data_IF_985775069459
#
_entry.id   IF_985775069459
#
_cell.length_a   1.000
_cell.length_b   1.000
_cell.length_c   1.000
_cell.angle_alpha   90.00
_cell.angle_beta   90.00
_cell.angle_gamma   90.00
#
_symmetry.space_group_name_H-M   'P 1'
#
loop_
_entity.id
_entity.type
_entity.pdbx_description
1 polymer ?
#
# COMPACT_ATOMS: atom_id res chain seq x y z
N UNK A 1 33.50 50.06 67.43
CA UNK A 1 33.88 48.83 67.36
C UNK A 1 32.93 48.81 66.19
N UNK A 2 33.61 48.62 64.90
CA UNK A 2 32.78 48.12 63.32
C UNK A 2 32.84 46.34 63.22
N UNK A 3 31.87 45.89 63.79
CA UNK A 3 32.02 43.75 63.55
C UNK A 3 32.12 44.20 62.00
N UNK A 4 32.84 43.54 61.48
CA UNK A 4 32.41 42.74 60.10
C UNK A 4 31.87 41.49 59.89
N UNK A 5 30.74 41.79 59.50
CA UNK A 5 30.26 40.67 58.74
C UNK A 5 30.97 39.62 57.95
N UNK A 6 31.48 38.83 57.79
CA UNK A 6 31.96 37.74 56.62
C UNK A 6 30.45 37.43 55.94
N UNK A 7 30.52 37.65 54.41
CA UNK A 7 29.52 36.95 53.31
C UNK A 7 29.61 35.11 53.68
N UNK A 8 28.86 34.70 54.07
CA UNK A 8 28.78 33.18 54.26
C UNK A 8 28.64 32.46 52.70
N UNK A 9 29.37 31.15 52.50
CA UNK A 9 30.10 30.58 51.38
C UNK A 9 28.77 30.24 51.03
N UNK A 10 28.58 30.64 49.61
CA UNK A 10 27.55 30.27 48.50
C UNK A 10 27.41 28.81 48.42
N UNK A 11 25.97 28.10 48.97
CA UNK A 11 25.76 26.72 48.69
C UNK A 11 25.46 26.65 47.59
N UNK A 12 26.42 25.84 46.71
CA UNK A 12 26.69 25.34 45.51
C UNK A 12 25.31 24.24 45.62
N UNK A 13 24.65 24.49 44.56
CA UNK A 13 23.50 23.07 43.92
C UNK A 13 24.14 22.16 43.94
N UNK A 14 24.22 21.02 44.78
CA UNK A 14 24.36 19.82 44.44
C UNK A 14 23.85 18.96 43.02
N UNK A 15 24.13 18.75 41.93
CA UNK A 15 24.04 17.94 40.91
C UNK A 15 22.58 17.02 41.50
N UNK A 16 21.74 17.13 40.74
CA UNK A 16 20.59 15.76 41.00
C UNK A 16 21.29 14.43 41.23
N UNK A 17 21.12 13.85 41.94
CA UNK A 17 21.43 12.10 42.17
C UNK A 17 20.66 11.47 41.33
N UNK A 18 21.02 10.70 40.85
CA UNK A 18 20.54 10.07 39.33
C UNK A 18 19.63 9.37 40.13
N UNK A 19 18.18 9.05 39.38
CA UNK A 19 17.64 7.76 40.75
C UNK A 19 17.74 6.53 39.72
N UNK A 20 17.37 5.27 41.25
CA UNK A 20 17.90 3.53 40.41
C UNK A 20 17.10 3.26 39.15
N UNK A 21 16.31 4.25 37.88
CA UNK A 21 16.03 3.70 36.98
C UNK A 21 16.66 4.15 35.68
N UNK A 22 17.70 5.35 36.18
CA UNK A 22 18.23 6.02 35.09
C UNK A 22 19.26 4.81 34.36
N UNK A 23 19.85 4.33 35.21
CA UNK A 23 21.39 3.27 34.85
C UNK A 23 20.40 2.19 33.56
N UNK A 24 18.95 1.97 34.17
CA UNK A 24 18.10 0.71 33.55
C UNK A 24 17.38 1.70 32.25
N UNK A 25 17.12 2.43 32.13
CA UNK A 25 17.11 3.21 30.87
C UNK A 25 18.56 3.32 29.91
N UNK A 26 19.59 3.37 30.61
CA UNK A 26 20.98 3.64 29.41
C UNK A 26 21.05 1.80 29.22
N UNK A 27 20.90 0.71 29.60
CA UNK A 27 21.08 -0.59 29.51
C UNK A 27 20.05 -0.80 27.98
N UNK A 28 18.28 -0.05 28.59
CA UNK A 28 17.90 -0.67 27.30
C UNK A 28 17.84 0.48 26.14
N UNK A 29 19.25 1.26 25.52
CA UNK A 29 19.58 1.78 24.77
C UNK A 29 20.12 0.92 23.82
N UNK A 30 19.23 0.07 22.79
CA UNK A 30 19.45 -0.52 22.21
C UNK A 30 20.58 -0.89 21.31
N UNK A 31 21.42 -1.79 21.75
CA UNK A 31 23.06 -2.36 20.51
C UNK A 31 22.88 -1.62 18.78
N UNK A 32 23.72 -1.37 18.73
CA UNK A 32 24.31 -1.16 17.31
C UNK A 32 23.83 -1.42 16.05
N UNK A 33 23.75 -3.21 16.32
CA UNK A 33 22.73 -3.86 15.67
C UNK A 33 21.78 -3.89 15.26
N UNK A 34 20.85 -3.39 16.23
CA UNK A 34 18.91 -3.08 16.35
C UNK A 34 18.63 -2.17 15.35
N UNK A 35 19.79 -1.24 15.25
CA UNK A 35 19.88 0.12 14.24
C UNK A 35 20.50 -0.36 12.87
N UNK A 36 21.16 -1.38 12.52
CA UNK A 36 22.00 -1.57 11.55
C UNK A 36 20.31 -2.88 10.96
N UNK A 37 19.77 -3.67 11.52
CA UNK A 37 18.91 -4.30 10.89
C UNK A 37 17.57 -2.96 10.55
N UNK A 38 17.39 -2.20 11.14
CA UNK A 38 15.90 -1.67 11.11
C UNK A 38 16.13 -0.37 10.05
N UNK A 39 17.55 -0.32 9.51
CA UNK A 39 17.73 0.24 8.00
C UNK A 39 18.07 -0.31 6.62
N UNK A 40 18.50 -1.74 7.04
CA UNK A 40 18.45 -2.76 6.09
C UNK A 40 17.51 -3.24 5.58
N UNK A 41 16.40 -3.19 6.31
CA UNK A 41 14.83 -3.90 6.63
C UNK A 41 14.11 -3.49 4.98
N UNK A 42 13.83 -1.82 4.74
CA UNK A 42 13.26 -1.03 3.72
C UNK A 42 14.02 -0.99 2.45
N UNK A 43 15.28 -1.48 2.52
CA UNK A 43 15.83 -1.73 1.47
C UNK A 43 15.82 -2.99 0.64
N UNK A 44 16.28 -3.92 1.23
CA UNK A 44 15.88 -5.80 1.18
C UNK A 44 13.84 -5.59 0.61
N UNK A 45 13.09 -4.89 1.44
CA UNK A 45 11.65 -4.83 1.18
C UNK A 45 11.49 -4.64 -0.39
N UNK A 46 12.30 -3.80 -0.76
CA UNK A 46 12.12 -2.60 -1.64
C UNK A 46 13.03 -3.59 -3.07
N UNK A 47 14.43 -4.08 -2.78
CA UNK A 47 14.61 -4.93 -3.91
C UNK A 47 13.17 -6.09 -4.04
N UNK A 48 13.26 -7.13 -3.28
CA UNK A 48 12.50 -8.19 -2.95
C UNK A 48 10.74 -7.42 -3.99
N UNK A 49 9.92 -6.49 -3.73
CA UNK A 49 8.84 -5.88 -4.68
C UNK A 49 9.21 -5.77 -5.61
N UNK A 50 10.64 -5.06 -6.06
CA UNK A 50 11.34 -4.50 -7.50
C UNK A 50 10.98 -5.78 -8.35
N UNK A 51 12.04 -7.19 -7.44
CA UNK A 51 12.12 -8.11 -8.15
C UNK A 51 10.81 -8.97 -8.56
N UNK A 52 10.16 -8.76 -7.90
CA UNK A 52 9.03 -9.72 -7.97
C UNK A 52 8.02 -9.03 -8.65
N UNK A 53 7.69 -7.51 -8.85
CA UNK A 53 7.48 -7.00 -9.95
C UNK A 53 8.45 -7.17 -11.29
N UNK A 54 9.23 -7.36 -11.57
CA UNK A 54 9.59 -7.60 -12.45
C UNK A 54 9.83 -8.59 -12.78
N UNK A 55 9.94 -10.15 -12.13
CA UNK A 55 9.53 -11.63 -12.27
C UNK A 55 8.18 -11.60 -13.03
N UNK A 56 7.47 -11.01 -12.43
CA UNK A 56 6.21 -10.99 -12.80
C UNK A 56 5.85 -10.56 -14.34
N UNK A 57 6.27 -9.25 -14.61
CA UNK A 57 6.53 -9.16 -15.94
C UNK A 57 7.49 -10.07 -16.83
N UNK A 58 8.55 -10.86 -16.50
CA UNK A 58 9.59 -11.62 -17.07
C UNK A 58 8.96 -12.97 -17.45
N UNK A 59 8.37 -13.33 -16.33
CA UNK A 59 8.25 -14.59 -15.84
C UNK A 59 7.15 -15.25 -16.94
N UNK A 60 6.49 -14.67 -17.88
CA UNK A 60 5.53 -15.42 -18.88
C UNK A 60 6.16 -15.77 -19.81
N UNK A 61 7.73 -15.21 -20.21
CA UNK A 61 8.64 -15.92 -21.37
C UNK A 61 9.40 -16.67 -20.97
N UNK A 62 9.18 -17.28 -19.74
CA UNK A 62 10.16 -18.37 -18.93
C UNK A 62 8.67 -19.65 -19.12
N UNK A 63 7.41 -19.34 -19.67
CA UNK A 63 6.70 -20.44 -19.61
C UNK A 63 7.34 -21.24 -20.64
N UNK A 64 7.08 -22.54 -20.07
CA UNK A 64 7.44 -23.88 -21.03
C UNK A 64 6.11 -24.30 -22.20
N UNK A 65 5.25 -23.75 -21.63
CA UNK A 65 4.21 -23.74 -22.68
C UNK A 65 3.17 -23.02 -23.00
N UNK A 66 2.51 -22.75 -24.02
CA UNK A 66 1.43 -21.57 -24.81
C UNK A 66 0.19 -21.76 -22.82
N UNK A 67 -0.26 -20.83 -22.59
CA UNK A 67 -1.09 -20.47 -21.22
C UNK A 67 -2.76 -21.37 -21.97
N UNK A 68 -2.89 -21.65 -23.12
CA UNK A 68 -3.97 -22.10 -23.53
C UNK A 68 -3.97 -23.69 -24.35
N UNK A 69 -2.46 -24.43 -24.19
CA UNK A 69 -2.30 -25.67 -24.50
C UNK A 69 -2.66 -26.22 -23.54
N UNK A 70 -3.20 -27.53 -23.81
CA UNK A 70 -3.33 -28.43 -23.26
C UNK A 70 -2.49 -29.90 -23.43
N UNK A 71 -1.54 -30.03 -22.27
CA UNK A 71 -0.64 -31.48 -22.32
C UNK A 71 -0.96 -32.50 -21.64
N UNK A 72 -2.04 -32.48 -21.21
CA UNK A 72 -2.61 -33.70 -20.54
C UNK A 72 -4.14 -33.91 -20.20
N UNK A 73 -3.74 -34.63 -19.07
CA UNK A 73 -5.42 -35.04 -18.71
C UNK A 73 -5.48 -34.12 -17.48
N UNK A 74 -6.82 -33.85 -17.10
CA UNK A 74 -7.00 -32.75 -16.13
C UNK A 74 -6.68 -33.47 -14.70
N UNK A 75 -6.20 -32.69 -13.91
CA UNK A 75 -5.97 -32.70 -12.62
C UNK A 75 -4.88 -33.45 -12.25
N UNK A 76 -3.63 -33.82 -13.24
CA UNK A 76 -2.84 -34.37 -13.42
C UNK A 76 -1.64 -33.59 -12.00
N UNK A 77 -1.25 -34.23 -10.98
CA UNK A 77 -0.34 -34.42 -9.94
C UNK A 77 1.17 -33.83 -10.43
N UNK A 78 1.61 -32.57 -9.98
CA UNK A 78 3.70 -32.18 -9.98
C UNK A 78 3.77 -33.76 -10.55
N UNK A 79 4.48 -33.61 -11.60
CA UNK A 79 5.50 -34.59 -11.80
C UNK A 79 4.92 -35.87 -12.98
N UNK A 80 3.76 -35.65 -12.97
CA UNK A 80 2.82 -36.84 -13.93
C UNK A 80 2.60 -35.88 -15.20
N UNK A 81 2.53 -34.94 -15.56
CA UNK A 81 2.39 -34.06 -16.22
C UNK A 81 2.85 -32.32 -16.30
N UNK A 82 3.76 -32.41 -16.39
CA UNK A 82 4.35 -31.13 -16.45
C UNK A 82 5.31 -31.28 -14.83
N UNK A 83 5.94 -30.08 -14.56
CA UNK A 83 6.60 -29.56 -13.13
C UNK A 83 5.44 -29.76 -12.23
N UNK A 84 4.55 -28.76 -12.48
CA UNK A 84 3.03 -28.55 -11.73
C UNK A 84 2.41 -29.28 -11.62
N UNK A 85 2.09 -30.45 -12.43
CA UNK A 85 1.11 -30.50 -12.75
C UNK A 85 -0.50 -29.99 -13.69
N UNK A 86 -1.49 -29.95 -13.69
CA UNK A 86 -2.36 -29.60 -14.98
C UNK A 86 -3.91 -29.14 -14.07
N UNK A 87 -4.22 -28.06 -15.23
CA UNK A 87 -5.54 -27.70 -14.38
C UNK A 87 -6.70 -28.56 -14.55
N UNK A 88 -7.94 -27.91 -14.84
CA UNK A 88 -8.88 -28.64 -15.00
C UNK A 88 -9.35 -29.07 -16.23
N UNK A 89 -8.45 -28.20 -17.46
CA UNK A 89 -8.56 -28.66 -18.60
C UNK A 89 -7.28 -29.61 -18.98
N UNK A 90 -6.17 -29.54 -18.14
CA UNK A 90 -5.37 -30.48 -19.07
C UNK A 90 -4.05 -29.29 -19.38
N UNK A 91 -4.23 -27.66 -19.01
CA UNK A 91 -3.57 -27.45 -19.49
C UNK A 91 -2.04 -27.01 -18.57
N UNK A 92 -1.05 -26.84 -19.17
CA UNK A 92 0.10 -26.33 -17.92
C UNK A 92 -0.43 -25.34 -17.19
N UNK A 93 0.02 -26.09 -15.55
CA UNK A 93 0.43 -25.37 -14.34
C UNK A 93 0.62 -24.08 -13.95
N UNK A 94 1.97 -24.21 -14.97
CA UNK A 94 3.37 -23.91 -14.03
C UNK A 94 3.17 -22.01 -15.11
N UNK A 95 3.21 -22.73 -16.39
CA UNK A 95 2.69 -21.71 -17.71
C UNK A 95 1.89 -21.10 -17.11
N UNK A 96 0.57 -20.89 -16.88
CA UNK A 96 -0.30 -20.15 -16.48
C UNK A 96 -0.25 -19.53 -15.14
N UNK A 97 0.33 -19.60 -13.94
CA UNK A 97 1.02 -19.51 -12.99
C UNK A 97 1.64 -18.20 -13.30
N UNK A 98 2.93 -18.59 -13.80
CA UNK A 98 4.12 -17.48 -14.62
C UNK A 98 3.22 -16.41 -14.97
N UNK A 99 2.18 -16.67 -16.23
CA UNK A 99 1.51 -15.97 -16.38
C UNK A 99 0.51 -14.79 -16.10
N UNK A 100 -0.09 -15.73 -14.78
CA UNK A 100 -1.32 -14.97 -14.14
C UNK A 100 -1.15 -13.61 -13.16
N UNK A 101 0.49 -13.85 -12.75
CA UNK A 101 1.02 -12.85 -12.33
C UNK A 101 0.82 -11.21 -12.62
N UNK A 102 0.99 -11.25 -14.14
CA UNK A 102 1.68 -10.22 -14.91
C UNK A 102 -0.23 -8.92 -15.18
N UNK A 103 -1.18 -9.57 -15.38
CA UNK A 103 -2.26 -9.33 -15.00
C UNK A 103 -2.34 -8.56 -13.67
N UNK A 104 -2.81 -9.40 -13.16
CA UNK A 104 -2.76 -8.83 -11.59
C UNK A 104 -2.16 -7.28 -10.81
N UNK A 105 -0.50 -7.60 -10.94
CA UNK A 105 0.26 -6.34 -10.56
C UNK A 105 -0.10 -5.19 -11.39
N UNK A 106 0.33 -5.07 -12.72
CA UNK A 106 -0.35 -4.43 -13.90
C UNK A 106 -1.33 -3.66 -13.65
N UNK A 107 -3.08 -4.43 -12.79
CA UNK A 107 -4.18 -3.69 -12.85
C UNK A 107 -3.95 -3.37 -11.21
N UNK A 108 -3.28 -4.29 -10.42
CA UNK A 108 -3.68 -3.41 -9.20
C UNK A 108 -2.36 -2.18 -9.30
N UNK A 109 -1.35 -1.98 -9.53
CA UNK A 109 -0.95 -0.64 -9.92
C UNK A 109 -1.55 0.60 -10.17
N UNK A 110 -2.40 -0.22 -11.68
CA UNK A 110 -3.15 1.00 -12.14
C UNK A 110 -4.54 1.26 -11.28
N UNK A 111 -5.27 0.47 -10.49
CA UNK A 111 -5.67 1.02 -9.79
C UNK A 111 -5.44 1.76 -8.70
N UNK A 112 -4.45 0.73 -8.24
CA UNK A 112 -3.71 1.65 -7.17
C UNK A 112 -3.27 3.61 -7.29
N UNK A 113 -2.87 3.80 -9.09
CA UNK A 113 -2.18 5.07 -9.02
C UNK A 113 -3.85 5.81 -9.47
N UNK A 114 -4.56 5.23 -9.96
CA UNK A 114 -5.88 6.01 -10.37
C UNK A 114 -6.66 6.94 -8.81
N UNK A 115 -7.13 5.60 -7.96
CA UNK A 115 -7.47 5.91 -7.05
C UNK A 115 -6.57 7.19 -5.58
N UNK A 116 -5.56 6.30 -5.70
CA UNK A 116 -4.67 7.40 -5.21
C UNK A 116 -4.27 8.72 -5.47
N UNK A 117 -4.35 8.78 -6.87
CA UNK A 117 -4.40 10.48 -7.48
C UNK A 117 -5.46 11.02 -6.92
N UNK A 118 -6.82 10.58 -7.57
CA UNK A 118 -7.85 11.00 -7.30
C UNK A 118 -8.27 11.37 -5.93
N UNK A 119 -7.73 10.29 -4.59
CA UNK A 119 -8.14 10.43 -3.09
C UNK A 119 -6.53 11.58 -2.68
N UNK A 120 -5.88 11.78 -3.30
CA UNK A 120 -4.58 13.03 -2.71
C UNK A 120 -5.59 14.28 -3.24
N UNK A 121 -6.13 14.45 -4.53
CA UNK A 121 -6.57 15.40 -5.35
C UNK A 121 -7.71 16.04 -4.28
N UNK A 122 -8.93 15.32 -3.85
CA UNK A 122 -9.63 15.52 -3.28
C UNK A 122 -9.37 15.73 -1.77
N UNK A 123 -8.00 15.14 -1.19
CA UNK A 123 -8.19 15.95 0.14
C UNK A 123 -7.08 16.56 0.36
N UNK A 124 -6.43 16.86 -0.58
CA UNK A 124 -5.68 18.29 -0.58
C UNK A 124 -6.89 19.11 -0.71
N UNK A 125 -7.91 19.41 -1.51
CA UNK A 125 -9.11 20.51 -2.18
C UNK A 125 -9.63 20.26 -0.41
N UNK A 126 -10.09 19.17 0.11
CA UNK A 126 -11.37 19.56 1.07
C UNK A 126 -10.26 20.01 2.82
N UNK A 127 -8.93 19.78 2.97
CA UNK A 127 -8.21 19.93 3.55
C UNK A 127 -7.82 21.73 3.33
N UNK A 128 -7.88 22.25 2.00
CA UNK A 128 -7.29 23.77 2.02
C UNK A 128 -8.93 24.60 1.84
N UNK A 129 -9.92 24.15 1.23
CA UNK A 129 -11.18 24.77 1.01
C UNK A 129 -11.89 25.15 2.23
N UNK A 130 -12.46 25.93 2.45
CA UNK A 130 -13.16 26.14 3.67
C UNK A 130 -14.88 26.51 3.13
N UNK A 131 -15.64 26.46 4.62
CA UNK A 131 -17.07 27.06 4.77
C UNK A 131 -17.64 25.86 4.15
N UNK A 132 -18.96 25.93 4.11
CA UNK A 132 -20.49 25.48 3.30
C UNK A 132 -20.19 24.02 2.03
N UNK A 133 -19.73 24.80 1.26
CA UNK A 133 -18.88 23.58 -0.20
C UNK A 133 -18.23 22.79 0.12
N UNK A 134 -17.13 22.72 1.24
CA UNK A 134 -15.95 21.82 2.22
C UNK A 134 -16.84 20.75 2.75
N UNK A 135 -17.92 21.48 3.59
CA UNK A 135 -18.81 20.63 4.74
C UNK A 135 -19.95 19.70 3.61
N UNK A 136 -20.53 20.03 2.94
CA UNK A 136 -21.27 18.99 1.39
C UNK A 136 -20.36 18.38 0.89
N UNK A 137 -18.66 18.18 0.39
CA UNK A 137 -18.00 17.70 -0.17
C UNK A 137 -17.60 16.65 0.91
N UNK A 138 -16.88 16.91 2.27
CA UNK A 138 -16.54 15.90 3.05
C UNK A 138 -17.92 14.80 3.31
N UNK A 139 -19.30 15.44 3.34
CA UNK A 139 -20.51 14.57 3.87
C UNK A 139 -20.45 13.49 2.21
N UNK A 140 -20.32 14.15 1.28
CA UNK A 140 -20.45 13.24 0.07
C UNK A 140 -19.16 12.00 0.40
N UNK A 141 -17.78 12.52 0.54
CA UNK A 141 -16.96 11.55 0.76
C UNK A 141 -16.81 10.27 2.12
N UNK A 142 -17.88 10.76 2.75
CA UNK A 142 -18.29 10.15 4.47
C UNK A 142 -19.14 8.99 4.01
N UNK A 143 -20.28 9.54 2.84
CA UNK A 143 -21.33 8.62 2.06
C UNK A 143 -20.42 6.98 1.52
N UNK A 144 -19.84 7.40 0.66
CA UNK A 144 -18.21 6.90 0.04
C UNK A 144 -17.86 6.25 0.68
N UNK A 145 -17.63 6.42 1.91
CA UNK A 145 -16.58 5.40 3.08
C UNK A 145 -17.60 4.02 3.25
N UNK A 146 -18.86 3.96 3.47
CA UNK A 146 -19.80 3.01 3.96
C UNK A 146 -20.00 2.28 3.01
N UNK A 147 -19.85 2.45 1.51
CA UNK A 147 -19.88 1.42 0.69
C UNK A 147 -19.17 -0.18 0.76
N UNK A 148 -19.23 -0.92 0.61
CA UNK A 148 -18.56 -1.84 1.09
C UNK A 148 -17.69 -2.21 -0.53
N UNK A 149 -16.53 -2.87 -0.41
CA UNK A 149 -16.35 -2.95 -2.37
C UNK A 149 -16.78 -3.40 -3.37
N UNK A 150 -16.90 -4.55 -2.81
CA UNK A 150 -17.66 -5.73 -3.23
C UNK A 150 -19.22 -5.21 -3.88
N UNK A 151 -20.03 -4.54 -3.04
CA UNK A 151 -21.62 -4.52 -3.61
C UNK A 151 -21.25 -3.03 -4.50
N UNK A 152 -19.78 -2.04 -4.65
CA UNK A 152 -20.37 -1.31 -5.90
C UNK A 152 -19.86 -2.02 -6.73
N UNK A 153 -18.71 -3.02 -6.85
CA UNK A 153 -17.88 -4.02 -7.71
C UNK A 153 -19.51 -4.63 -8.22
N UNK A 154 -20.55 -4.97 -7.65
CA UNK A 154 -21.84 -6.07 -8.22
C UNK A 154 -22.75 -5.00 -9.06
N UNK A 155 -22.63 -3.23 -8.24
CA UNK A 155 -23.24 -2.44 -8.96
C UNK A 155 -22.95 -1.97 -10.04
N UNK A 156 -22.08 -2.16 -10.04
CA UNK A 156 -21.58 -1.47 -11.64
C UNK A 156 -20.91 -2.65 -12.76
N UNK A 157 -21.27 -3.43 -12.35
CA UNK A 157 -21.21 -4.74 -13.19
C UNK A 157 -22.64 -5.19 -13.40
N UNK A 158 -23.53 -5.05 -12.97
CA UNK A 158 -25.17 -4.89 -13.48
C UNK A 158 -25.29 -4.94 -14.52
N UNK A 159 -24.50 -3.26 -14.69
CA UNK A 159 -24.79 -2.28 -15.97
C UNK A 159 -24.26 -2.81 -17.40
N UNK A 160 -24.14 -4.29 -17.48
CA UNK A 160 -23.92 -5.10 -18.67
C UNK A 160 -21.86 -5.12 -18.89
N UNK A 161 -21.01 -3.99 -18.46
CA UNK A 161 -19.51 -4.23 -18.09
C UNK A 161 -19.01 -4.81 -17.32
N UNK A 162 -18.38 -6.16 -18.59
CA UNK A 162 -17.63 -7.70 -17.74
C UNK A 162 -16.63 -7.03 -18.06
N UNK A 163 -15.13 -7.46 -17.11
CA UNK A 163 -14.34 -7.67 -17.66
C UNK A 163 -13.00 -6.77 -16.58
N UNK A 164 -11.90 -6.76 -16.79
CA UNK A 164 -11.06 -6.22 -15.91
C UNK A 164 -10.76 -4.28 -15.68
N UNK A 165 -11.42 -3.96 -16.29
CA UNK A 165 -11.53 -2.81 -16.61
C UNK A 165 -12.76 -1.46 -15.23
N UNK A 166 -13.52 -2.63 -15.79
CA UNK A 166 -14.54 -2.41 -14.43
C UNK A 166 -14.17 -2.08 -12.93
N UNK A 167 -12.74 -2.65 -12.54
CA UNK A 167 -12.36 -2.85 -11.83
C UNK A 167 -11.49 -1.55 -11.01
N UNK A 168 -11.06 -0.68 -12.28
CA UNK A 168 -10.25 0.79 -11.62
C UNK A 168 -11.82 1.58 -11.62
N UNK A 169 -12.82 1.64 -12.15
CA UNK A 169 -13.83 2.59 -10.89
C UNK A 169 -14.47 2.09 -9.84
N UNK A 170 -14.13 0.66 -9.75
CA UNK A 170 -14.44 0.16 -8.71
C UNK A 170 -13.71 0.52 -7.63
N UNK A 171 -12.11 0.81 -8.12
CA UNK A 171 -11.59 0.94 -6.81
C UNK A 171 -11.18 2.37 -6.43
N UNK A 172 -11.57 3.28 -7.42
CA UNK A 172 -11.34 4.56 -7.51
C UNK A 172 -12.80 4.80 -6.36
N UNK A 173 -13.82 4.75 -7.02
CA UNK A 173 -15.25 4.97 -5.92
C UNK A 173 -14.77 4.14 -4.13
N UNK A 174 -14.42 3.32 -4.07
CA UNK A 174 -14.65 2.51 -2.69
C UNK A 174 -13.06 3.00 -1.83
N UNK A 175 -11.90 3.26 -2.75
CA UNK A 175 -10.94 3.75 -1.79
C UNK A 175 -10.58 5.20 -1.94
N UNK A 176 -10.73 5.88 -3.22
CA UNK A 176 -10.56 7.18 -2.83
C UNK A 176 -10.98 8.30 -2.25
N UNK A 177 -11.91 7.69 -0.72
CA UNK A 177 -12.72 8.56 -0.30
C UNK A 177 -11.62 8.40 0.97
N UNK A 178 -11.00 6.96 1.12
CA UNK A 178 -10.37 6.73 2.00
C UNK A 178 -9.00 7.78 2.04
N UNK A 179 -8.33 7.35 1.17
CA UNK A 179 -7.06 8.35 0.73
C UNK A 179 -7.29 9.48 0.91
N UNK A 180 -8.73 10.33 0.54
CA UNK A 180 -8.59 11.57 1.01
C UNK A 180 -8.71 12.02 1.96
N UNK A 181 -9.52 11.31 2.81
CA UNK A 181 -9.83 11.89 4.13
C UNK A 181 -8.10 12.06 4.94
N UNK A 182 -7.50 10.93 4.88
CA UNK A 182 -6.05 10.62 5.26
C UNK A 182 -5.02 11.99 4.99
N UNK A 183 -5.16 12.41 3.93
CA UNK A 183 -4.16 12.91 2.76
C UNK A 183 -5.30 14.88 3.39
N UNK A 184 -6.29 15.10 3.69
CA UNK A 184 -7.51 16.03 4.37
C UNK A 184 -6.77 16.64 5.81
N UNK A 185 -6.84 15.21 6.46
CA UNK A 185 -5.94 15.49 8.07
C UNK A 185 -4.45 15.67 7.65
N UNK A 186 -3.22 15.64 6.88
CA UNK A 186 -2.13 15.68 6.89
C UNK A 186 -2.30 17.33 6.40
N UNK A 187 -3.29 17.74 5.40
CA UNK A 187 -3.71 18.94 4.68
C UNK A 187 -3.56 20.05 6.08
N UNK A 188 -4.79 19.97 6.92
CA UNK A 188 -4.91 20.64 7.90
C UNK A 188 -3.73 20.52 8.91
N UNK A 189 -2.76 19.62 9.16
CA UNK A 189 -1.82 20.12 10.01
C UNK A 189 -0.92 21.09 9.13
N UNK A 190 -0.75 21.55 7.69
CA UNK A 190 0.01 22.06 7.05
C UNK A 190 -0.39 23.34 6.84
N UNK A 191 -1.93 23.06 6.70
CA UNK A 191 -2.26 24.79 5.65
C UNK A 191 -2.19 25.81 6.00
N UNK A 192 -1.69 25.98 7.61
CA UNK A 192 -1.30 27.20 8.86
C UNK A 192 -0.20 27.43 8.77
N UNK A 193 0.37 27.14 8.30
CA UNK A 193 2.24 27.21 8.46
C UNK A 193 2.77 28.29 7.59
N UNK A 194 3.83 29.16 8.39
CA UNK A 194 4.36 30.64 8.04
C UNK A 194 4.58 30.36 6.55
N UNK A 195 5.08 29.42 5.76
CA UNK A 195 5.53 29.01 4.67
C UNK A 195 3.71 29.19 3.57
N UNK A 196 2.65 28.44 3.84
CA UNK A 196 2.09 28.63 3.24
C UNK A 196 1.25 29.84 3.51
N UNK A 197 1.55 30.65 4.41
CA UNK A 197 0.34 32.12 4.81
C UNK A 197 1.53 33.08 3.88
N UNK A 198 3.12 33.23 3.71
CA UNK A 198 3.79 33.82 2.81
C UNK A 198 3.49 33.47 1.24
N UNK A 199 3.27 32.06 0.81
CA UNK A 199 2.42 32.01 -0.35
C UNK A 199 1.13 32.63 -1.18
N UNK A 200 0.41 32.65 0.19
CA UNK A 200 -0.50 33.35 0.01
C UNK A 200 -0.64 34.38 -0.40
N UNK A 201 -0.07 35.67 0.73
CA UNK A 201 0.69 36.78 0.54
C UNK A 201 1.22 37.21 -0.46
N UNK A 202 2.27 36.62 -1.04
CA UNK A 202 3.06 36.53 -2.71
C UNK A 202 1.85 37.01 -3.95
N UNK A 203 0.58 36.29 -3.20
CA UNK A 203 -0.68 36.15 -4.56
C UNK A 203 -0.58 35.18 -4.93
N UNK A 204 -0.06 33.86 -5.08
CA UNK A 204 0.18 32.81 -5.68
C UNK A 204 -1.08 31.99 -5.81
N UNK A 205 -1.37 31.72 -7.31
CA UNK A 205 -2.50 31.00 -7.34
C UNK A 205 -2.63 29.24 -6.46
N UNK A 206 -3.84 29.57 -6.26
CA UNK A 206 -4.45 28.08 -5.21
C UNK A 206 -3.73 26.84 -5.74
N UNK A 207 -3.77 26.70 -6.96
CA UNK A 207 -3.03 25.38 -7.65
C UNK A 207 -1.55 25.02 -7.58
N UNK A 208 -0.69 26.45 -7.35
CA UNK A 208 0.61 26.61 -7.48
C UNK A 208 0.74 25.95 -5.64
N UNK A 209 0.06 26.95 -4.30
CA UNK A 209 -0.03 26.45 -3.35
C UNK A 209 -0.62 25.16 -2.98
N UNK A 210 -1.55 24.83 -3.55
CA UNK A 210 -1.68 23.10 -3.10
C UNK A 210 -0.37 21.79 -3.37
N UNK A 211 0.16 22.18 -4.72
CA UNK A 211 1.00 21.41 -5.30
C UNK A 211 2.46 21.10 -5.26
N UNK A 212 2.90 22.80 -5.41
CA UNK A 212 4.48 23.02 -4.46
C UNK A 212 4.68 23.47 -3.00
N UNK A 213 3.74 24.28 -2.61
CA UNK A 213 3.55 24.22 -0.86
C UNK A 213 2.75 23.21 -0.23
N UNK A 214 2.29 22.80 -0.20
CA UNK A 214 1.64 21.84 0.43
C UNK A 214 1.89 20.27 0.62
N UNK A 215 1.70 19.66 -1.04
CA UNK A 215 2.00 18.41 -1.15
C UNK A 215 3.26 17.75 -0.86
N UNK A 216 4.45 18.19 -1.41
CA UNK A 216 5.71 17.48 -0.86
C UNK A 216 5.67 17.69 0.63
N UNK A 217 5.02 18.61 1.62
CA UNK A 217 5.38 18.49 2.88
C UNK A 217 4.13 17.35 3.55
N UNK A 218 3.29 17.16 2.64
CA UNK A 218 2.53 16.22 3.26
C UNK A 218 3.03 14.34 2.31
N UNK A 219 3.77 14.37 1.61
CA UNK A 219 4.50 13.36 0.74
C UNK A 219 4.40 11.78 1.57
N UNK A 220 4.85 12.42 3.12
CA UNK A 220 5.01 11.12 3.57
C UNK A 220 3.94 10.39 3.78
N UNK A 221 2.70 11.18 4.51
CA UNK A 221 1.18 10.46 4.93
C UNK A 221 0.92 10.05 3.24
N UNK A 222 0.99 11.02 2.39
CA UNK A 222 0.89 10.16 0.99
C UNK A 222 1.22 8.87 0.31
N UNK A 223 2.88 9.04 0.18
CA UNK A 223 3.46 7.27 0.17
C UNK A 223 3.03 6.68 1.46
N UNK A 224 2.79 7.20 2.20
CA UNK A 224 2.53 5.83 3.29
C UNK A 224 0.90 5.07 3.17
N UNK A 225 0.14 5.72 2.45
CA UNK A 225 -1.33 5.10 2.18
C UNK A 225 -1.27 4.88 0.28
N UNK A 226 -0.09 5.00 0.13
CA UNK A 226 -0.47 4.37 -1.41
C UNK A 226 0.16 3.35 -1.06
N UNK A 227 1.14 2.51 -0.42
CA UNK A 227 1.19 1.17 -0.01
C UNK A 227 0.30 0.14 0.28
N UNK A 228 -0.43 0.90 1.39
CA UNK A 228 -1.73 -0.05 1.77
C UNK A 228 -2.98 0.65 0.59
N UNK A 229 -2.60 1.06 -0.03
CA UNK A 229 -3.74 1.15 -1.36
C UNK A 229 -3.45 0.05 -2.22
N UNK A 230 -2.32 -0.67 -2.28
CA UNK A 230 -2.03 -1.55 -3.03
C UNK A 230 -2.32 -2.98 -2.91
N UNK A 231 -2.26 -3.17 -1.12
CA UNK A 231 -2.77 -4.28 -0.74
C UNK A 231 -4.05 -4.56 -1.16
N UNK A 232 -5.05 -3.25 -0.65
CA UNK A 232 -6.41 -3.20 -0.78
C UNK A 232 -6.60 -3.50 -2.37
N UNK A 233 -5.98 -2.85 -3.36
CA UNK A 233 -6.09 -3.19 -4.87
C UNK A 233 -6.05 -4.39 -5.28
N UNK A 234 -4.73 -5.25 -4.70
CA UNK A 234 -4.91 -7.02 -4.84
C UNK A 234 -5.93 -7.47 -4.15
N UNK A 235 -6.63 -7.01 -2.90
CA UNK A 235 -7.22 -7.91 -2.58
C UNK A 235 -8.20 -7.81 -3.60
N UNK A 236 -9.05 -6.55 -3.70
CA UNK A 236 -10.46 -6.25 -3.90
C UNK A 236 -10.26 -7.11 -5.45
N UNK A 237 -9.05 -6.97 -6.33
CA UNK A 237 -9.21 -7.35 -7.68
C UNK A 237 -8.66 -9.07 -7.58
N UNK A 238 -8.52 -9.29 -6.54
CA UNK A 238 -8.60 -10.93 -6.26
C UNK A 238 -9.99 -11.44 -5.64
N UNK A 239 -10.51 -10.65 -5.05
CA UNK A 239 -12.30 -11.03 -4.47
C UNK A 239 -12.55 -11.02 -6.04
N UNK A 240 -12.56 -10.20 -6.65
CA UNK A 240 -13.39 -9.81 -7.85
C UNK A 240 -13.41 -10.86 -9.11
N UNK A 241 -12.00 -11.35 -9.60
CA UNK A 241 -11.85 -12.45 -10.22
C UNK A 241 -12.34 -13.61 -9.43
N UNK A 242 -12.51 -14.08 -8.29
CA UNK A 242 -13.29 -15.27 -7.31
C UNK A 242 -14.42 -15.29 -7.98
N UNK A 243 -15.27 -13.78 -7.73
CA UNK A 243 -16.35 -14.36 -8.15
C UNK A 243 -16.78 -13.81 -9.88
N UNK A 244 -15.77 -14.46 -10.17
CA UNK A 244 -15.95 -14.04 -12.08
C UNK A 244 -16.45 -12.73 -12.92
N UNK A 245 -15.88 -11.88 -11.86
CA UNK A 245 -16.41 -10.80 -12.36
C UNK A 245 -14.61 -9.93 -13.32
N UNK A 246 -13.65 -10.33 -12.65
CA UNK A 246 -12.48 -9.77 -12.92
C UNK A 246 -12.12 -10.46 -14.76
N UNK A 247 -11.06 -10.79 -14.57
CA UNK A 247 -10.31 -11.90 -16.11
C UNK A 247 -11.30 -12.71 -16.40
N UNK A 248 -11.81 -13.24 -17.61
CA UNK A 248 -12.10 -14.12 -18.62
C UNK A 248 -11.26 -15.23 -19.22
N UNK A 249 -12.13 -16.51 -19.03
CA UNK A 249 -11.39 -17.40 -19.92
C UNK A 249 -11.22 -17.26 -21.31
N UNK A 250 -10.26 -17.64 -21.98
CA UNK A 250 -8.68 -18.28 -21.80
C UNK A 250 -7.71 -17.72 -20.73
N UNK A 251 -8.09 -16.17 -20.07
CA UNK A 251 -6.76 -15.35 -19.89
C UNK A 251 -6.03 -16.67 -18.49
N UNK A 252 -4.93 -16.25 -18.26
CA UNK A 252 -4.42 -16.53 -17.18
C UNK A 252 -4.40 -16.18 -16.58
N UNK A 253 -4.74 -15.68 -15.15
CA UNK A 253 -4.64 -14.75 -14.17
C UNK A 253 -4.67 -15.56 -12.43
N UNK A 254 -4.47 -15.12 -11.48
CA UNK A 254 -4.08 -16.00 -10.16
C UNK A 254 -5.27 -16.45 -9.62
N UNK A 255 -6.14 -15.22 -9.99
CA UNK A 255 -7.18 -15.34 -9.20
C UNK A 255 -8.65 -16.25 -9.56
N UNK A 256 -8.57 -15.64 -11.03
CA UNK A 256 -9.33 -16.93 -12.05
C UNK A 256 -8.97 -18.34 -11.75
N UNK A 257 -7.58 -18.60 -11.83
CA UNK A 257 -6.82 -20.16 -11.38
C UNK A 257 -7.34 -20.36 -10.30
N UNK A 258 -7.77 -20.11 -9.14
CA UNK A 258 -8.62 -20.23 -7.75
C UNK A 258 -9.80 -20.89 -8.35
N UNK A 259 -10.17 -20.06 -8.81
CA UNK A 259 -11.88 -20.16 -9.35
C UNK A 259 -12.31 -21.27 -10.12
N UNK A 260 -11.86 -21.78 -11.28
CA UNK A 260 -11.51 -22.26 -12.21
C UNK A 260 -11.21 -23.81 -11.63
N UNK A 261 -10.28 -23.76 -10.67
CA UNK A 261 -9.85 -25.45 -9.99
C UNK A 261 -10.14 -25.56 -8.83
N UNK A 262 -11.39 -24.54 -8.19
CA UNK A 262 -11.98 -24.48 -7.16
C UNK A 262 -12.56 -26.31 -6.80
N UNK A 263 -13.73 -25.98 -7.74
CA UNK A 263 -14.10 -27.69 -8.07
C UNK A 263 -13.85 -29.17 -8.11
N UNK A 264 -12.53 -29.08 -8.25
CA UNK A 264 -11.60 -30.08 -8.41
C UNK A 264 -10.66 -30.11 -7.36
N UNK A 265 -10.78 -29.48 -6.59
CA UNK A 265 -9.89 -29.34 -5.08
C UNK A 265 -9.51 -30.64 -4.13
N UNK A 266 -10.12 -31.46 -4.39
CA UNK A 266 -10.61 -32.96 -3.61
C UNK A 266 -9.56 -33.76 -4.67
N UNK A 267 -9.65 -33.97 -5.68
CA UNK A 267 -9.02 -34.43 -6.58
C UNK A 267 -7.30 -33.74 -6.68
N UNK A 268 -7.31 -32.89 -7.03
CA UNK A 268 -5.68 -32.18 -6.72
C UNK A 268 -5.64 -30.76 -5.95
N UNK A 269 -5.44 -30.34 -5.37
CA UNK A 269 -5.39 -29.10 -4.43
C UNK A 269 -4.24 -28.12 -4.97
N UNK A 270 -3.17 -28.77 -5.37
CA UNK A 270 -2.26 -27.90 -6.35
C UNK A 270 -2.65 -27.04 -7.39
N UNK A 271 -3.47 -26.91 -7.94
CA UNK A 271 -4.05 -25.85 -9.12
C UNK A 271 -4.92 -24.72 -8.48
N UNK A 272 -4.95 -25.28 -7.15
CA UNK A 272 -5.67 -23.67 -5.92
C UNK A 272 -4.53 -23.15 -5.43
N UNK A 273 -3.94 -23.86 -5.12
CA UNK A 273 -2.84 -23.91 -3.73
C UNK A 273 -1.42 -23.12 -4.24
N UNK A 274 -1.12 -22.88 -5.56
CA UNK A 274 -0.19 -22.43 -6.39
C UNK A 274 -0.18 -20.82 -6.35
N UNK A 275 -1.33 -20.90 -7.34
CA UNK A 275 -1.78 -18.99 -7.06
C UNK A 275 -2.10 -18.49 -6.02
N UNK A 276 -2.48 -19.38 -4.80
CA UNK A 276 -3.30 -18.29 -3.84
C UNK A 276 -1.99 -18.48 -3.08
N UNK A 277 -1.45 -19.20 -2.84
CA UNK A 277 0.75 -19.02 -2.38
C UNK A 277 0.96 -17.53 -3.30
N UNK A 278 1.30 -17.66 -4.37
CA UNK A 278 1.59 -16.56 -4.69
C UNK A 278 1.19 -15.19 -4.95
N UNK A 279 -0.48 -15.05 -4.69
CA UNK A 279 -0.95 -14.16 -4.06
C UNK A 279 -0.63 -13.68 -2.86
N UNK A 280 -0.44 -14.57 -1.95
CA UNK A 280 -0.32 -14.34 -0.08
C UNK A 280 1.54 -13.67 -0.28
N UNK A 281 2.20 -14.46 -1.07
CA UNK A 281 3.63 -13.85 -1.13
C UNK A 281 3.65 -12.34 -1.47
N UNK A 282 3.02 -12.06 -2.72
CA UNK A 282 2.89 -10.78 -3.56
C UNK A 282 2.66 -9.52 -2.46
N UNK A 283 1.35 -9.90 -1.61
CA UNK A 283 0.75 -8.96 -0.85
C UNK A 283 1.82 -8.90 0.65
N UNK A 284 1.89 -9.83 1.20
CA UNK A 284 3.45 -9.85 2.34
C UNK A 284 4.32 -8.88 1.94
N UNK A 285 4.80 -9.29 0.54
CA UNK A 285 6.02 -8.50 -0.25
C UNK A 285 6.05 -6.76 -0.11
N UNK A 286 4.92 -7.20 -0.64
CA UNK A 286 4.24 -5.47 -0.73
C UNK A 286 3.85 -4.95 0.38
N UNK A 287 3.20 -5.24 1.58
CA UNK A 287 2.87 -4.84 2.86
C UNK A 287 4.54 -4.65 4.08
N UNK A 288 5.37 -5.68 3.65
CA UNK A 288 6.98 -5.48 4.03
C UNK A 288 7.39 -4.28 3.68
N UNK A 289 7.32 -4.29 2.47
CA UNK A 289 7.74 -2.68 1.68
C UNK A 289 7.31 -1.65 2.14
N UNK A 290 5.70 -1.64 2.16
CA UNK A 290 5.16 -0.56 2.74
C UNK A 290 5.40 0.38 3.94
N UNK A 291 5.57 -1.22 5.11
CA UNK A 291 6.16 -0.64 6.60
C UNK A 291 8.06 0.17 6.29
N UNK A 292 8.04 -0.60 5.61
CA UNK A 292 9.66 0.25 5.25
C UNK A 292 10.44 1.49 4.71
N UNK A 293 9.02 2.00 3.38
CA UNK A 293 9.01 2.96 3.30
C UNK A 293 8.33 4.04 4.04
N UNK A 294 7.62 4.00 4.70
CA UNK A 294 6.89 4.20 6.07
C UNK A 294 7.83 4.79 6.97
N UNK A 295 8.57 3.98 7.58
CA UNK A 295 9.89 4.28 8.64
C UNK A 295 10.61 5.32 8.24
N UNK A 296 11.07 4.94 6.80
CA UNK A 296 12.13 6.04 6.29
C UNK A 296 11.97 7.41 6.29
N UNK A 297 10.60 7.87 5.68
CA UNK A 297 10.27 8.91 5.76
C UNK A 297 10.25 10.04 7.27
N UNK A 298 9.05 8.88 7.74
CA UNK A 298 9.35 9.01 9.44
C UNK A 298 10.29 9.76 10.20
N UNK A 299 11.30 8.79 9.76
CA UNK A 299 12.54 8.70 10.95
C UNK A 299 13.34 10.14 10.00
N UNK A 300 13.40 10.36 8.98
CA UNK A 300 14.41 11.51 8.21
C UNK A 300 13.73 12.72 8.23
N UNK A 301 12.30 12.83 9.19
CA UNK A 301 12.24 14.32 9.65
C UNK A 301 12.69 14.22 11.20
N UNK A 302 12.86 13.49 12.14
CA UNK A 302 12.92 13.80 13.17
C UNK A 302 14.51 13.80 13.37
N UNK A 303 15.34 13.81 12.49
CA UNK A 303 16.76 14.24 12.01
C UNK A 303 16.45 15.82 11.84
N UNK A 304 15.87 16.21 11.30
CA UNK A 304 16.16 17.27 10.75
C UNK A 304 15.59 18.63 11.44
N UNK A 305 15.00 18.21 12.48
CA UNK A 305 14.59 19.06 13.67
C UNK A 305 15.15 19.06 14.87
N UNK A 306 16.36 18.45 15.12
CA UNK A 306 17.46 18.15 16.04
C UNK A 306 18.80 18.68 15.22
N UNK A 307 18.98 19.61 13.94
CA UNK A 307 19.80 19.59 13.78
C UNK A 307 19.62 21.31 13.29
#
# INVERSE_FOLDING_TARGET
VKTIIEPGSGDRPTPPVPGPGADLAADLGGAPARRRFASAVPRVSGCVVLALVVFTQAAPLLAPHSVREVIGVPYAKPGQVGVLGTDYLGRDLLSRLLAGGRSLVLLAGACTLAAGVLGTALGLLLGYVRGVAAAVLNRVVDLFLILPPLVVLLVLTSGSARGTTILIPTIMISASPYVARIVRTATLGVVRSPFVEAAVLRGEPRRAILVREILPNIAGPVLAITGLLLIYSIFVIASAGFLGVGAQPPAADWALMIKENMPGVTLNAWPVAFPALAIIVLAVSVNIFSDGLHRRIAGGRAGRDNA
#
